data_IF_452607925704
#
_entry.id   IF_452607925704
#
_cell.length_a   1.000
_cell.length_b   1.000
_cell.length_c   1.000
_cell.angle_alpha   90.00
_cell.angle_beta   90.00
_cell.angle_gamma   90.00
#
_symmetry.space_group_name_H-M   'P 1'
#
loop_
_entity.id
_entity.type
_entity.pdbx_description
1 polymer ?
#
# COMPACT_ATOMS: atom_id res chain seq x y z
N UNK A 1 2.95 5.32 11.92
CA UNK A 1 1.72 5.13 10.99
C UNK A 1 0.28 6.51 11.44
N UNK A 2 -0.31 7.14 10.63
CA UNK A 2 -1.14 7.77 10.83
C UNK A 2 -2.34 7.30 11.94
N UNK A 3 -3.13 6.72 11.10
CA UNK A 3 -3.85 6.21 11.55
C UNK A 3 -4.22 4.59 10.55
N UNK A 4 -4.67 3.52 11.76
CA UNK A 4 -4.44 1.80 11.48
C UNK A 4 -6.33 1.68 11.85
N UNK A 5 -7.62 1.41 11.48
CA UNK A 5 -8.39 0.55 11.56
C UNK A 5 -8.64 -0.92 11.07
N UNK A 6 -9.13 -1.55 12.08
CA UNK A 6 -8.94 -2.91 11.98
C UNK A 6 -10.27 -3.56 11.96
N UNK A 7 -11.24 -4.15 11.25
CA UNK A 7 -12.30 -4.21 11.50
C UNK A 7 -12.60 -5.44 12.19
N UNK A 8 -13.57 -5.93 13.19
CA UNK A 8 -13.86 -6.93 14.09
C UNK A 8 -13.84 -8.49 13.19
N UNK A 9 -12.99 -9.47 13.68
CA UNK A 9 -12.63 -10.64 13.43
C UNK A 9 -11.67 -10.87 11.95
N UNK A 10 -11.29 -9.28 11.84
CA UNK A 10 -9.98 -9.19 11.06
C UNK A 10 -8.37 -10.06 11.61
N UNK A 11 -7.97 -10.85 10.92
CA UNK A 11 -6.20 -10.98 11.78
C UNK A 11 -5.73 -10.20 12.49
N UNK A 12 -4.60 -10.10 13.31
CA UNK A 12 -3.75 -9.21 13.61
C UNK A 12 -2.61 -9.22 12.06
N UNK A 13 -2.38 -10.24 11.56
CA UNK A 13 -1.58 -10.57 10.17
C UNK A 13 -2.26 -9.21 9.45
N UNK A 14 -2.97 -9.40 9.41
CA UNK A 14 -3.84 -8.51 8.15
C UNK A 14 -3.65 -6.81 8.02
N UNK A 15 -4.10 -6.93 9.51
CA UNK A 15 -3.77 -5.32 10.39
C UNK A 15 -2.09 -4.89 10.03
N UNK A 16 -1.10 -5.71 10.02
CA UNK A 16 0.20 -5.32 10.18
C UNK A 16 0.69 -5.49 8.30
N UNK A 17 0.40 -6.67 7.45
CA UNK A 17 0.07 -6.25 6.22
C UNK A 17 -0.44 -4.95 5.88
N UNK A 18 -1.74 -4.40 6.19
CA UNK A 18 -2.20 -3.15 5.35
C UNK A 18 -0.56 -1.77 5.86
N UNK A 19 -0.55 -1.70 7.07
CA UNK A 19 0.51 -0.97 7.28
C UNK A 19 1.73 -0.75 6.48
N UNK A 20 2.49 -2.41 6.37
CA UNK A 20 3.50 -2.41 5.35
C UNK A 20 3.06 -2.18 3.84
N UNK A 21 1.81 -2.45 3.56
CA UNK A 21 1.30 -2.10 2.18
C UNK A 21 1.88 -0.39 1.91
N UNK A 22 0.79 0.11 3.00
CA UNK A 22 0.99 1.35 3.23
C UNK A 22 2.84 2.16 2.86
N UNK A 23 3.47 1.47 3.95
CA UNK A 23 4.76 1.95 4.21
C UNK A 23 5.61 1.95 3.10
N UNK A 24 5.55 0.50 2.34
CA UNK A 24 6.20 -0.10 1.28
C UNK A 24 5.25 1.43 0.04
N UNK A 25 4.26 1.64 -0.73
CA UNK A 25 3.99 2.46 -1.17
C UNK A 25 3.99 4.20 -0.95
N UNK A 26 4.43 4.49 0.04
CA UNK A 26 5.17 5.67 0.69
C UNK A 26 6.44 5.84 0.78
N UNK A 27 7.26 5.09 0.94
CA UNK A 27 8.77 4.74 1.01
C UNK A 27 9.26 4.39 -0.97
N UNK A 28 8.72 3.89 -1.47
CA UNK A 28 9.09 3.96 -3.23
C UNK A 28 8.16 5.17 -3.94
N UNK A 29 7.34 5.62 -2.88
CA UNK A 29 6.55 6.56 -4.51
C UNK A 29 5.71 6.32 -5.40
N UNK A 30 5.77 4.97 -5.14
CA UNK A 30 4.55 3.95 -6.55
C UNK A 30 3.83 3.05 -5.51
N UNK A 31 2.57 2.69 -6.41
CA UNK A 31 1.77 1.82 -5.47
C UNK A 31 2.25 0.10 -5.58
N UNK A 32 2.47 -0.66 -4.52
CA UNK A 32 2.74 -1.76 -3.79
C UNK A 32 2.47 -2.78 -5.75
N UNK A 33 1.43 -2.63 -6.43
CA UNK A 33 1.24 -3.30 -7.68
C UNK A 33 2.48 -3.27 -8.56
N UNK A 34 2.86 -1.60 -9.18
CA UNK A 34 3.78 -1.29 -9.78
C UNK A 34 4.81 -1.81 -9.56
N UNK A 35 5.41 -1.82 -8.09
CA UNK A 35 6.48 -2.66 -7.07
C UNK A 35 6.89 -3.75 -7.95
N UNK A 36 5.39 -4.69 -7.66
CA UNK A 36 5.54 -6.04 -8.03
C UNK A 36 5.76 -6.36 -9.47
N UNK A 37 5.80 -5.44 -10.50
CA UNK A 37 5.92 -5.84 -11.85
C UNK A 37 7.42 -5.43 -12.02
N UNK A 38 7.79 -4.69 -11.27
CA UNK A 38 9.49 -4.04 -11.35
C UNK A 38 10.28 -5.01 -10.67
N UNK A 39 10.14 -5.59 -9.47
CA UNK A 39 10.68 -7.13 -9.08
C UNK A 39 10.55 -7.78 -10.30
N UNK A 40 9.39 -8.57 -10.79
CA UNK A 40 9.42 -9.30 -11.64
C UNK A 40 10.03 -9.43 -12.73
N UNK A 41 9.89 -8.37 -13.58
CA UNK A 41 11.20 -8.05 -14.52
C UNK A 41 12.62 -7.93 -14.15
N UNK A 42 13.10 -6.98 -12.69
CA UNK A 42 14.50 -7.46 -12.77
C UNK A 42 15.00 -9.05 -11.91
N UNK A 43 14.41 -9.80 -11.65
CA UNK A 43 14.39 -10.75 -11.52
C UNK A 43 15.36 -10.32 -9.77
N UNK A 44 14.69 -9.58 -9.09
CA UNK A 44 15.05 -9.29 -8.08
C UNK A 44 13.35 -9.99 -6.76
N UNK A 45 13.64 -10.07 -5.49
CA UNK A 45 12.83 -10.20 -4.57
C UNK A 45 13.29 -8.65 -3.89
N UNK A 46 12.20 -8.83 -2.98
CA UNK A 46 11.64 -7.09 -2.27
C UNK A 46 12.88 -6.88 -1.16
N UNK A 47 12.49 -8.68 -0.28
CA UNK A 47 14.13 -8.73 0.36
C UNK A 47 15.25 -7.83 -0.04
N UNK A 48 15.50 -7.74 -0.96
CA UNK A 48 16.82 -7.15 -1.67
C UNK A 48 17.10 -5.74 -0.80
N UNK A 49 16.32 -4.99 -0.79
CA UNK A 49 16.22 -3.07 0.10
C UNK A 49 16.55 -4.01 1.63
N UNK A 50 16.49 -5.14 2.04
CA UNK A 50 16.97 -5.24 3.47
C UNK A 50 15.89 -4.46 4.50
N UNK A 51 14.83 -4.05 4.36
CA UNK A 51 13.39 -3.45 5.09
C UNK A 51 12.19 -5.00 5.26
N UNK A 52 12.48 -5.07 6.33
CA UNK A 52 11.29 -6.40 6.73
C UNK A 52 10.17 -6.47 6.62
N UNK A 53 9.80 -4.79 6.76
CA UNK A 53 8.53 -3.81 6.50
C UNK A 53 8.09 -3.61 4.98
N UNK A 54 8.84 -4.13 4.06
CA UNK A 54 8.24 -3.93 2.51
C UNK A 54 7.58 -4.94 2.06
N UNK A 55 6.67 -4.72 1.04
CA UNK A 55 6.20 -5.79 0.79
C UNK A 55 5.66 -5.44 -0.56
N UNK A 56 5.87 -6.43 -1.89
CA UNK A 56 5.52 -6.40 -3.29
C UNK A 56 3.79 -6.88 -3.48
N UNK A 57 3.48 -7.03 -2.22
CA UNK A 57 1.70 -7.48 -2.55
C UNK A 57 0.64 -6.45 -2.32
N UNK A 58 0.02 -6.56 -3.48
CA UNK A 58 -0.34 -5.15 -3.89
C UNK A 58 -1.64 -5.13 -2.91
N UNK A 59 -2.16 -3.59 -2.56
CA UNK A 59 -2.97 -3.13 -1.68
C UNK A 59 -2.41 -1.54 -0.92
N UNK A 60 -1.31 -1.11 -1.52
CA UNK A 60 -0.96 -0.28 -0.90
C UNK A 60 -0.76 0.75 -2.29
N UNK A 61 -1.17 1.68 -2.07
CA UNK A 61 -1.55 3.13 -2.89
C UNK A 61 -0.96 4.34 -2.58
N UNK A 62 -0.48 4.75 -3.44
CA UNK A 62 -0.01 6.61 -3.04
C UNK A 62 -0.94 7.58 -2.88
N UNK A 63 -1.06 8.45 -1.98
CA UNK A 63 -1.67 9.81 -2.13
C UNK A 63 -0.85 10.68 -2.36
N UNK A 64 -1.30 11.53 -3.05
CA UNK A 64 -0.67 12.84 -4.03
C UNK A 64 -1.81 13.76 -4.19
N UNK A 65 -1.04 15.16 -4.28
CA UNK A 65 -1.94 16.27 -4.18
C UNK A 65 -1.87 16.73 -5.52
N UNK A 66 -2.84 17.51 -5.93
CA UNK A 66 -2.86 18.21 -7.23
C UNK A 66 -1.80 18.85 -8.12
N UNK A 67 -0.48 18.96 -7.71
CA UNK A 67 0.83 19.00 -8.00
C UNK A 67 1.58 17.78 -8.48
N UNK A 68 0.80 16.77 -7.89
CA UNK A 68 1.74 15.48 -8.10
C UNK A 68 2.33 15.24 -6.45
N UNK A 69 2.79 15.92 -5.54
CA UNK A 69 3.53 15.99 -4.49
C UNK A 69 2.69 14.60 -3.56
N UNK A 70 3.86 13.63 -3.63
CA UNK A 70 3.39 12.51 -2.64
C UNK A 70 3.50 12.89 -0.73
N UNK A 71 2.07 12.93 -0.57
CA UNK A 71 2.03 13.63 0.62
C UNK A 71 1.57 11.75 1.79
N UNK A 72 1.57 11.19 1.34
CA UNK A 72 1.52 9.61 1.68
C UNK A 72 0.88 8.44 1.02
N UNK A 73 0.38 7.29 1.49
CA UNK A 73 -0.49 6.31 1.63
C UNK A 73 -1.30 5.14 2.18
N UNK A 74 -2.28 4.63 1.66
CA UNK A 74 -3.00 4.23 2.14
C UNK A 74 -2.44 2.63 1.51
N UNK A 75 -2.81 1.72 2.58
CA UNK A 75 -2.57 0.61 2.89
C UNK A 75 -3.69 -0.34 3.42
N UNK A 76 -4.77 -1.55 2.72
CA UNK A 76 -5.94 -2.41 2.84
C UNK A 76 -5.27 -3.76 2.90
N UNK A 77 -5.64 -4.92 3.89
CA UNK A 77 -5.29 -5.78 3.69
C UNK A 77 -6.34 -6.79 4.52
N UNK A 78 -7.07 -7.97 3.91
CA UNK A 78 -7.86 -9.00 4.35
C UNK A 78 -8.44 -9.85 3.40
N UNK A 79 -8.49 -9.61 1.96
CA UNK A 79 -9.03 -10.01 0.63
C UNK A 79 -7.70 -10.61 -0.43
N UNK A 80 -8.06 -10.88 -1.49
CA UNK A 80 -7.31 -10.69 -2.24
C UNK A 80 -6.70 -9.59 -3.08
N UNK A 81 -5.32 -9.68 -3.22
CA UNK A 81 -4.25 -8.46 -3.33
C UNK A 81 -5.02 -7.61 -4.37
N UNK A 82 -6.02 -7.91 -5.12
CA UNK A 82 -6.66 -7.04 -6.36
C UNK A 82 -7.60 -6.06 -5.59
N UNK A 83 -8.42 -6.78 -4.91
CA UNK A 83 -9.69 -6.61 -3.96
C UNK A 83 -9.12 -5.60 -2.68
N UNK A 84 -7.94 -5.87 -2.45
CA UNK A 84 -7.22 -5.00 -1.12
C UNK A 84 -7.28 -3.59 -1.80
N UNK A 85 -6.20 -3.78 -3.37
CA UNK A 85 -6.16 -2.69 -4.30
C UNK A 85 -6.96 -2.02 -4.60
N UNK A 86 -8.51 -2.11 -5.05
CA UNK A 86 -9.64 -1.45 -4.96
C UNK A 86 -10.02 -1.03 -4.59
N UNK A 87 -10.02 -1.54 -2.80
CA UNK A 87 -10.51 -0.79 -1.63
C UNK A 87 -9.85 0.16 -1.19
N UNK A 88 -8.19 -0.11 -1.22
CA UNK A 88 -7.45 1.67 -0.89
C UNK A 88 -7.83 2.54 -2.01
N UNK A 89 -7.92 2.66 -3.20
CA UNK A 89 -8.53 3.29 -4.56
C UNK A 89 -10.05 3.90 -3.80
N UNK A 90 -10.56 3.50 -3.33
CA UNK A 90 -12.01 3.51 -2.71
C UNK A 90 -11.60 4.47 -1.66
N UNK A 91 -10.50 4.50 -0.83
CA UNK A 91 -10.22 5.14 0.25
C UNK A 91 -9.55 6.54 -0.42
N UNK A 92 -9.10 6.34 -1.30
CA UNK A 92 -8.20 7.35 -2.00
C UNK A 92 -8.92 8.46 -2.94
N UNK A 93 -10.49 7.69 -2.97
CA UNK A 93 -11.43 8.47 -3.93
C UNK A 93 -12.28 9.25 -2.59
N UNK A 94 -12.46 8.86 -1.94
CA UNK A 94 -13.03 9.65 -0.67
C UNK A 94 -12.64 10.92 0.06
N UNK A 95 -11.04 10.56 -0.18
CA UNK A 95 -10.56 11.68 0.53
C UNK A 95 -10.02 12.90 -0.68
N UNK A 96 -10.06 12.59 -2.11
CA UNK A 96 -10.04 13.47 -3.06
C UNK A 96 -10.40 15.21 -3.65
N UNK A 97 -11.88 14.98 -2.65
CA UNK A 97 -12.11 16.51 -2.77
C UNK A 97 -11.49 17.60 -1.36
N UNK A 98 -10.49 16.94 -0.57
CA UNK A 98 -9.84 17.51 0.40
C UNK A 98 -8.41 17.67 0.15
N UNK A 99 -7.85 16.75 -0.92
CA UNK A 99 -6.48 16.74 -1.27
C UNK A 99 -6.20 17.93 -2.21
#
# INVERSE_FOLDING_TARGET
PISLVRMDGASPLTARMALNKAYTAASFGIDTRMLNDWFKGAGKDIAWYDDHRLTAVYGGVCIRLGDGSLVGAIGTSGRREDEDEALSFVGLKAIQDVL
#
